data_IF_133680029262
#
_entry.id   IF_133680029262
#
_cell.length_a   1.000
_cell.length_b   1.000
_cell.length_c   1.000
_cell.angle_alpha   90.00
_cell.angle_beta   90.00
_cell.angle_gamma   90.00
#
_symmetry.space_group_name_H-M   'P 1'
#
loop_
_entity.id
_entity.type
_entity.pdbx_description
1 polymer ?
#
# COMPACT_ATOMS: atom_id res chain seq x y z
N UNK A 1 -4.65 -10.74 16.68
CA UNK A 1 -4.05 -10.32 18.01
C UNK A 1 -3.15 -9.04 17.71
N UNK A 2 -3.47 -8.05 18.22
CA UNK A 2 -3.01 -6.84 17.30
C UNK A 2 -3.12 -5.68 18.36
N UNK A 3 -2.32 -5.91 19.61
CA UNK A 3 -2.34 -5.49 21.35
C UNK A 3 -2.13 -4.42 21.21
N UNK A 4 -1.64 -3.36 20.57
CA UNK A 4 -0.64 -2.48 20.07
C UNK A 4 -2.26 -1.11 19.37
N UNK A 5 -2.69 -2.08 18.33
CA UNK A 5 -3.77 -1.64 17.66
C UNK A 5 -5.37 -1.56 18.56
N UNK A 6 -5.13 -2.48 19.26
CA UNK A 6 -6.62 -2.60 20.10
C UNK A 6 -6.14 -1.25 21.55
N UNK A 7 -4.75 -1.13 21.69
CA UNK A 7 -4.81 0.03 22.96
C UNK A 7 -4.89 1.28 22.11
N UNK A 8 -4.32 1.78 20.62
CA UNK A 8 -4.85 2.68 20.04
C UNK A 8 -6.50 2.89 19.67
N UNK A 9 -7.33 1.91 19.68
CA UNK A 9 -8.73 1.28 19.54
C UNK A 9 -9.30 1.89 20.74
N UNK A 10 -8.71 1.34 21.72
CA UNK A 10 -9.43 1.58 23.16
C UNK A 10 -9.05 3.14 23.58
N UNK A 11 -7.77 4.21 23.26
CA UNK A 11 -7.78 5.28 23.49
C UNK A 11 -8.05 6.27 22.60
N UNK A 12 -8.67 5.99 21.30
CA UNK A 12 -8.72 6.96 19.67
C UNK A 12 -10.33 6.57 19.44
N UNK A 13 -10.48 7.03 18.21
CA UNK A 13 -11.91 6.90 17.41
C UNK A 13 -11.77 5.61 16.34
N UNK A 14 -12.73 4.46 16.16
CA UNK A 14 -12.61 3.46 15.37
C UNK A 14 -13.67 3.93 14.53
N UNK A 15 -12.80 4.10 13.03
CA UNK A 15 -13.95 3.95 12.27
C UNK A 15 -14.26 2.69 11.51
N UNK A 16 -15.56 2.09 11.83
CA UNK A 16 -16.36 0.94 11.47
C UNK A 16 -16.22 0.62 9.66
N UNK A 17 -16.79 1.82 8.84
CA UNK A 17 -17.13 2.03 7.73
C UNK A 17 -15.83 3.34 7.42
N UNK A 18 -14.81 2.43 6.81
CA UNK A 18 -13.88 3.07 6.25
C UNK A 18 -14.10 2.93 4.41
N UNK A 19 -13.92 3.55 3.35
CA UNK A 19 -13.97 3.17 2.15
C UNK A 19 -12.45 4.04 1.73
N UNK A 20 -12.21 3.36 0.27
CA UNK A 20 -11.20 4.35 0.07
C UNK A 20 -11.94 4.53 -1.89
N UNK A 21 -11.81 4.62 -2.47
CA UNK A 21 -12.38 5.82 -3.49
C UNK A 21 -11.78 4.83 -4.51
N UNK A 22 -10.76 4.33 -4.79
CA UNK A 22 -10.44 3.48 -5.74
C UNK A 22 -9.29 2.08 -4.76
N UNK A 23 -9.71 1.32 -5.19
CA UNK A 23 -8.97 0.11 -4.53
C UNK A 23 -7.68 -0.85 -5.80
N UNK A 24 -6.98 0.54 -5.87
CA UNK A 24 -5.89 -0.22 -6.31
C UNK A 24 -4.78 0.90 -5.92
N UNK A 25 -3.49 0.96 -6.14
CA UNK A 25 -2.48 1.15 -4.88
C UNK A 25 -2.01 2.46 -5.12
N UNK A 26 -1.68 2.74 -6.68
CA UNK A 26 -1.13 4.33 -6.95
C UNK A 26 -2.19 5.08 -7.36
N UNK A 27 -3.49 5.46 -7.37
CA UNK A 27 -4.86 5.59 -7.07
C UNK A 27 -5.21 5.64 -6.21
N UNK A 28 -5.46 4.85 -5.13
CA UNK A 28 -5.67 5.34 -3.87
C UNK A 28 -4.74 5.90 -2.53
N UNK A 29 -2.85 6.02 -3.21
CA UNK A 29 -2.26 6.54 -2.24
C UNK A 29 -2.30 8.10 -3.10
N UNK A 30 -2.45 8.26 -3.78
CA UNK A 30 -2.83 10.01 -4.59
C UNK A 30 -3.59 10.01 -4.09
N UNK A 31 -5.06 9.38 -4.08
CA UNK A 31 -6.23 9.84 -3.26
C UNK A 31 -5.66 10.12 -1.93
N UNK A 32 -5.25 9.68 -1.09
CA UNK A 32 -4.79 9.98 0.11
C UNK A 32 -4.11 11.23 0.09
N UNK A 33 -2.56 10.98 -0.09
CA UNK A 33 -2.18 12.16 -0.92
C UNK A 33 -3.00 13.61 -1.17
N UNK A 34 -3.85 13.98 -1.68
CA UNK A 34 -4.15 14.92 -2.05
C UNK A 34 -5.39 15.46 -1.65
N UNK A 35 -6.30 14.33 -0.51
CA UNK A 35 -7.58 14.41 -0.05
C UNK A 35 -8.55 14.71 -1.36
N UNK A 36 -8.28 14.06 -2.64
CA UNK A 36 -8.94 14.74 -3.84
C UNK A 36 -9.37 13.33 -4.38
N UNK A 37 -10.69 13.00 -5.05
CA UNK A 37 -11.19 11.77 -5.74
C UNK A 37 -10.17 11.28 -6.92
N UNK A 38 -10.00 10.40 -7.39
CA UNK A 38 -9.57 9.88 -8.52
C UNK A 38 -9.66 9.96 -9.45
N UNK A 39 -11.24 10.89 -10.07
CA UNK A 39 -11.45 11.61 -10.82
C UNK A 39 -10.92 13.06 -10.95
N UNK A 40 -10.68 13.53 -9.56
CA UNK A 40 -10.11 14.94 -9.88
C UNK A 40 -8.95 14.60 -10.23
N UNK A 41 -8.27 14.01 -9.78
CA UNK A 41 -6.28 14.06 -9.85
C UNK A 41 -6.20 13.00 -11.51
N UNK A 42 -7.35 12.29 -11.94
CA UNK A 42 -6.78 11.49 -12.86
C UNK A 42 -5.69 10.76 -13.04
N UNK A 43 -5.17 10.11 -11.91
CA UNK A 43 -4.49 8.80 -11.66
C UNK A 43 -5.22 7.89 -11.45
N UNK A 44 -5.32 6.91 -13.04
CA UNK A 44 -6.16 5.82 -12.77
C UNK A 44 -6.11 4.67 -12.65
N UNK A 45 -4.97 4.26 -12.42
CA UNK A 45 -4.25 3.38 -12.40
C UNK A 45 -2.58 2.98 -11.83
N UNK A 46 -2.14 2.41 -11.78
CA UNK A 46 -0.50 2.02 -11.27
C UNK A 46 0.62 2.84 -12.14
N UNK A 47 -0.09 2.60 -13.57
CA UNK A 47 1.31 3.29 -14.23
C UNK A 47 0.71 4.87 -14.63
N UNK A 48 -0.21 5.81 -14.08
CA UNK A 48 -0.45 6.72 -14.13
C UNK A 48 0.15 7.67 -13.39
N UNK A 49 1.50 8.61 -13.46
CA UNK A 49 1.67 9.21 -12.05
C UNK A 49 0.78 10.27 -11.87
N UNK A 50 1.40 10.94 -10.61
CA UNK A 50 0.62 12.28 -10.00
C UNK A 50 1.31 13.16 -10.46
N UNK A 51 0.76 14.09 -10.88
CA UNK A 51 1.27 15.72 -11.33
C UNK A 51 2.33 16.14 -9.90
N UNK A 52 3.30 16.77 -10.57
CA UNK A 52 4.11 17.34 -9.60
C UNK A 52 3.36 18.99 -8.99
N UNK A 53 2.71 19.26 -9.92
CA UNK A 53 1.85 20.20 -9.80
C UNK A 53 0.71 19.93 -8.79
N UNK A 54 0.37 19.40 -8.21
CA UNK A 54 -0.36 18.43 -6.95
C UNK A 54 -0.43 19.23 -5.51
N UNK A 55 -0.70 19.36 -5.27
CA UNK A 55 -0.70 19.77 -3.59
C UNK A 55 -0.81 18.36 -2.90
N UNK A 56 -0.12 18.23 -2.36
CA UNK A 56 -0.70 17.31 -1.02
C UNK A 56 -0.17 17.74 0.27
N UNK A 57 -1.02 16.99 1.42
CA UNK A 57 -1.03 17.02 3.04
C UNK A 57 0.54 17.52 3.05
N UNK A 58 1.35 16.70 2.72
CA UNK A 58 2.81 16.65 3.17
C UNK A 58 3.42 18.22 2.82
N UNK A 59 3.06 18.85 1.72
CA UNK A 59 3.48 20.56 1.17
C UNK A 59 2.43 21.16 2.58
N UNK A 60 1.29 20.43 2.97
CA UNK A 60 0.46 21.92 3.66
C UNK A 60 0.97 21.61 5.31
N UNK A 61 1.37 20.61 5.76
CA UNK A 61 2.51 20.08 7.06
C UNK A 61 3.37 20.78 6.69
N UNK A 62 4.59 20.97 5.94
CA UNK A 62 5.69 21.52 5.53
C UNK A 62 5.47 22.78 5.59
N UNK A 63 4.40 23.54 4.77
CA UNK A 63 3.82 25.27 5.22
C UNK A 63 3.74 25.47 6.79
N UNK A 64 3.02 24.49 7.25
CA UNK A 64 3.01 24.86 8.99
C UNK A 64 4.14 24.80 9.85
N UNK A 65 5.20 24.05 9.02
CA UNK A 65 6.51 24.16 10.18
C UNK A 65 6.71 22.76 10.12
N UNK A 66 6.16 22.01 9.23
CA UNK A 66 6.12 20.31 10.07
C UNK A 66 7.47 19.82 9.43
N UNK A 67 8.73 19.08 9.97
CA UNK A 67 8.79 17.78 8.87
C UNK A 67 8.41 16.67 8.33
N UNK A 68 8.30 16.59 7.08
CA UNK A 68 7.66 15.59 6.77
C UNK A 68 8.44 14.45 6.19
N UNK A 69 8.27 13.25 6.65
CA UNK A 69 9.11 11.76 6.74
C UNK A 69 8.24 10.94 5.91
N UNK A 70 9.08 10.52 4.69
CA UNK A 70 8.24 9.14 4.01
C UNK A 70 9.28 8.07 4.24
N UNK A 71 8.74 6.77 4.83
CA UNK A 71 9.49 5.28 4.84
C UNK A 71 8.94 4.39 4.22
N UNK A 72 9.33 3.84 3.03
CA UNK A 72 8.06 2.66 2.76
C UNK A 72 7.81 2.85 1.14
N UNK A 73 6.42 2.13 0.98
CA UNK A 73 5.80 2.27 -0.30
C UNK A 73 5.13 3.47 -0.55
N UNK A 74 4.93 3.84 -1.62
CA UNK A 74 4.01 4.99 -1.74
C UNK A 74 3.46 4.86 -3.18
N UNK A 75 4.35 4.06 -3.90
CA UNK A 75 3.83 4.14 -5.62
C UNK A 75 3.67 5.62 -6.45
N UNK A 76 4.93 6.20 -5.98
CA UNK A 76 4.60 7.47 -6.67
C UNK A 76 5.72 7.12 -7.93
N UNK A 77 4.62 7.36 -9.26
CA UNK A 77 4.89 6.91 -10.49
C UNK A 77 5.45 8.19 -11.21
N UNK A 78 7.01 8.14 -12.30
CA UNK A 78 7.38 8.91 -12.57
C UNK A 78 8.79 9.65 -11.89
N UNK A 79 9.47 10.97 -12.14
CA UNK A 79 10.05 11.46 -11.32
C UNK A 79 10.47 12.02 -10.16
N UNK A 80 9.05 12.57 -9.71
CA UNK A 80 8.38 13.08 -8.62
C UNK A 80 8.61 11.78 -7.28
N UNK A 81 9.55 11.75 -6.48
CA UNK A 81 9.58 10.24 -5.79
C UNK A 81 9.27 10.96 -4.51
N UNK A 82 8.99 12.28 -4.36
CA UNK A 82 8.61 13.24 -2.96
C UNK A 82 7.22 13.85 -2.31
N UNK A 83 6.44 14.36 -3.87
CA UNK A 83 5.32 14.94 -3.64
C UNK A 83 5.13 15.60 -2.22
N UNK A 84 6.00 16.53 -1.85
CA UNK A 84 5.75 17.05 -0.42
C UNK A 84 7.19 16.77 0.47
N UNK A 85 7.08 15.39 0.69
CA UNK A 85 7.74 14.81 1.67
C UNK A 85 9.16 15.54 1.49
N UNK A 86 9.74 16.07 2.81
CA UNK A 86 11.14 16.55 2.86
C UNK A 86 12.51 15.39 3.16
N UNK A 87 11.90 14.45 3.39
CA UNK A 87 12.66 13.52 4.00
C UNK A 87 12.22 11.83 3.45
N UNK A 88 12.98 10.90 2.69
CA UNK A 88 12.93 9.70 2.40
C UNK A 88 14.38 8.69 3.14
N UNK A 89 13.03 7.86 3.91
CA UNK A 89 14.32 6.95 4.93
C UNK A 89 14.55 5.70 3.98
N UNK A 90 13.16 5.48 2.74
CA UNK A 90 13.91 4.06 2.36
C UNK A 90 13.03 4.20 0.94
N UNK A 91 13.73 4.04 -0.17
CA UNK A 91 12.77 4.45 -1.73
C UNK A 91 11.79 3.02 -1.39
N UNK A 92 10.96 3.22 -2.90
CA UNK A 92 10.11 2.66 -3.29
C UNK A 92 10.31 0.98 -3.44
N UNK A 93 9.37 -0.30 -2.90
CA UNK A 93 9.82 -1.31 -3.05
C UNK A 93 9.45 -2.08 -5.14
N UNK A 94 9.03 -0.63 -5.59
CA UNK A 94 8.69 -0.94 -6.95
C UNK A 94 10.00 -0.03 -7.91
N UNK A 95 10.43 0.66 -7.14
CA UNK A 95 11.45 1.59 -7.49
C UNK A 95 11.06 2.75 -8.20
N UNK A 96 11.97 3.80 -9.30
CA UNK A 96 11.51 4.95 -10.05
C UNK A 96 10.81 4.47 -11.26
N UNK A 97 11.49 3.18 -11.90
CA UNK A 97 10.94 2.60 -12.70
C UNK A 97 9.79 1.77 -13.04
N UNK A 98 9.13 1.70 -12.24
CA UNK A 98 7.40 1.03 -12.67
C UNK A 98 6.76 1.51 -14.15
N UNK A 99 8.18 2.14 -15.13
CA UNK A 99 7.71 2.67 -16.12
C UNK A 99 7.65 1.14 -16.90
N UNK A 100 8.04 0.20 -17.12
CA UNK A 100 7.43 -1.30 -17.19
C UNK A 100 6.12 -1.51 -17.57
N UNK A 101 5.13 -0.75 -16.66
CA UNK A 101 3.66 -0.95 -17.13
C UNK A 101 2.93 0.13 -17.47
N UNK A 102 4.08 1.14 -17.77
CA UNK A 102 3.59 2.28 -18.68
C UNK A 102 3.66 1.84 -20.44
N UNK A 103 4.88 0.90 -20.18
CA UNK A 103 5.30 0.87 -21.82
C UNK A 103 4.22 -0.39 -22.41
N UNK A 104 3.34 -0.88 -21.88
CA UNK A 104 2.15 -2.07 -22.55
C UNK A 104 0.89 -1.56 -22.27
N UNK A 105 0.55 -0.31 -22.95
CA UNK A 105 -0.51 0.22 -23.00
C UNK A 105 -0.89 -0.22 -24.19
N UNK A 106 0.07 -0.02 -25.06
CA UNK A 106 -0.34 -1.14 -26.65
C UNK A 106 -0.69 -2.35 -26.71
N UNK A 107 0.18 -3.03 -25.39
CA UNK A 107 -0.48 -4.31 -25.75
C UNK A 107 -0.93 -4.68 -24.37
N UNK A 108 -2.49 -4.88 -24.15
CA UNK A 108 -3.38 -4.92 -23.42
C UNK A 108 -3.61 -6.47 -22.68
N UNK A 109 -2.12 -6.91 -22.79
CA UNK A 109 -1.90 -8.18 -22.36
C UNK A 109 -1.70 -7.97 -20.78
N UNK A 110 -2.86 -8.20 -19.97
CA UNK A 110 -3.19 -8.08 -18.63
C UNK A 110 -2.61 -8.84 -18.17
N UNK A 111 -2.33 -10.42 -18.47
CA UNK A 111 -1.61 -11.57 -18.43
C UNK A 111 -0.22 -11.41 -17.40
N UNK A 112 0.29 -10.33 -17.82
CA UNK A 112 1.82 -9.98 -16.78
C UNK A 112 1.53 -8.69 -15.85
N UNK A 113 0.14 -8.37 -15.33
CA UNK A 113 0.24 -7.47 -14.09
C UNK A 113 0.33 -8.57 -13.05
N UNK A 114 0.75 -8.04 -12.05
CA UNK A 114 1.35 -8.49 -10.38
C UNK A 114 0.24 -9.20 -9.98
N UNK A 115 -1.13 -9.75 -10.13
CA UNK A 115 -1.96 -10.79 -9.80
C UNK A 115 -2.39 -11.95 -10.88
N UNK A 116 -1.10 -12.33 -11.09
CA UNK A 116 -1.51 -13.97 -12.04
C UNK A 116 -1.77 -14.96 -11.04
N UNK A 117 -2.08 -16.23 -11.45
CA UNK A 117 -2.70 -17.01 -10.27
C UNK A 117 -1.61 -17.49 -9.83
N UNK A 118 -0.30 -17.54 -10.35
CA UNK A 118 0.92 -18.33 -9.76
C UNK A 118 1.19 -17.26 -8.37
N UNK A 119 1.12 -16.23 -8.41
CA UNK A 119 0.66 -15.25 -7.36
C UNK A 119 0.07 -15.49 -6.00
N UNK A 120 -0.67 -16.58 -5.78
CA UNK A 120 -1.76 -17.10 -5.40
C UNK A 120 -1.25 -18.74 -4.93
N UNK A 121 -1.00 -19.30 -5.84
CA UNK A 121 -0.62 -20.85 -5.90
C UNK A 121 0.53 -21.05 -5.15
N UNK A 122 1.63 -19.98 -5.27
CA UNK A 122 2.57 -19.52 -4.17
C UNK A 122 2.32 -18.80 -2.74
N UNK A 123 1.08 -19.00 -2.59
CA UNK A 123 0.80 -18.31 -1.16
C UNK A 123 1.77 -19.51 -0.25
N UNK A 124 1.59 -19.38 1.47
CA UNK A 124 1.62 -20.05 2.34
C UNK A 124 2.94 -19.94 3.07
N UNK A 125 3.57 -20.41 3.97
CA UNK A 125 4.42 -19.71 4.94
C UNK A 125 5.40 -19.87 4.23
N UNK A 126 6.83 -19.35 4.44
CA UNK A 126 7.95 -19.16 3.81
C UNK A 126 8.60 -17.57 3.74
N UNK A 127 9.41 -17.25 3.18
CA UNK A 127 10.35 -16.02 3.66
C UNK A 127 10.42 -15.31 1.94
N UNK A 128 9.76 -13.94 1.75
CA UNK A 128 9.80 -13.25 0.45
C UNK A 128 10.25 -11.91 0.69
N UNK A 129 10.53 -11.70 -0.30
CA UNK A 129 11.72 -10.08 -0.58
C UNK A 129 10.27 -8.81 0.18
N UNK A 130 9.71 -9.13 -0.05
CA UNK A 130 8.63 -7.73 1.00
C UNK A 130 8.43 -7.78 2.34
N UNK A 131 8.79 -9.27 3.31
CA UNK A 131 9.15 -9.33 4.44
C UNK A 131 10.26 -8.63 4.87
N UNK A 132 11.44 -8.59 4.13
CA UNK A 132 12.79 -8.12 4.16
C UNK A 132 12.83 -6.27 4.17
N UNK A 133 11.71 -6.29 3.39
CA UNK A 133 11.51 -4.79 2.86
C UNK A 133 10.62 -4.13 3.98
N UNK A 134 9.47 -4.87 4.36
CA UNK A 134 8.91 -4.45 5.73
C UNK A 134 10.04 -3.73 6.66
N UNK A 135 10.65 -5.30 7.31
CA UNK A 135 11.95 -4.92 8.12
C UNK A 135 12.73 -3.95 7.64
N UNK A 136 12.83 -3.80 7.23
CA UNK A 136 13.73 -2.01 6.93
C UNK A 136 12.99 -1.10 6.90
N UNK A 137 11.80 -1.51 6.68
CA UNK A 137 10.81 0.08 6.81
C UNK A 137 10.53 -0.01 8.56
N UNK A 138 10.43 -1.13 9.07
CA UNK A 138 10.36 -1.01 10.41
C UNK A 138 11.48 -0.29 10.85
N UNK A 139 12.94 -1.00 10.68
CA UNK A 139 13.95 -0.72 11.07
C UNK A 139 14.26 0.81 11.04
N UNK A 140 14.11 1.47 10.07
CA UNK A 140 14.72 3.17 9.91
C UNK A 140 13.63 4.03 10.14
N UNK A 141 12.21 3.50 10.80
CA UNK A 141 11.19 3.91 10.91
C UNK A 141 11.58 4.16 12.33
N UNK A 142 11.97 3.14 13.03
CA UNK A 142 12.25 2.95 14.57
C UNK A 142 13.41 3.91 15.02
N UNK A 143 14.52 4.12 13.87
CA UNK A 143 15.57 4.73 14.01
C UNK A 143 15.33 6.19 14.13
N UNK A 144 14.52 6.46 13.32
CA UNK A 144 14.08 8.06 12.87
C UNK A 144 13.59 8.31 14.37
N UNK A 145 12.43 7.35 14.85
CA UNK A 145 11.76 8.35 16.44
C UNK A 145 12.57 8.04 17.17
N UNK A 146 13.53 7.49 17.22
CA UNK A 146 14.64 7.88 18.18
C UNK A 146 15.75 8.87 18.08
N UNK A 147 15.72 8.87 16.67
CA UNK A 147 16.56 10.32 16.46
C UNK A 147 16.50 11.49 17.88
N UNK A 148 17.32 11.63 19.12
CA UNK A 148 18.08 13.17 19.80
C UNK A 148 17.36 14.16 19.06
N UNK A 149 18.09 14.93 17.79
CA UNK A 149 18.31 15.93 17.26
C UNK A 149 16.78 17.17 16.80
N UNK A 150 15.58 16.00 16.86
CA UNK A 150 14.71 16.49 16.23
C UNK A 150 14.21 18.24 17.25
N UNK A 151 14.59 18.24 18.26
CA UNK A 151 14.06 19.23 19.18
C UNK A 151 12.55 19.90 19.25
N UNK A 152 12.16 21.03 18.98
CA UNK A 152 10.63 21.33 19.62
C UNK A 152 9.56 20.84 18.09
N UNK A 153 10.29 20.77 17.08
CA UNK A 153 10.01 20.78 15.62
C UNK A 153 8.76 19.64 15.65
N UNK A 154 7.53 20.21 15.30
CA UNK A 154 6.88 19.12 14.69
C UNK A 154 7.07 18.50 13.61
N UNK A 155 6.61 16.84 13.53
CA UNK A 155 7.19 15.92 12.41
C UNK A 155 5.83 15.22 12.41
N UNK A 156 5.92 14.67 11.11
CA UNK A 156 4.93 13.51 10.35
C UNK A 156 5.84 12.75 9.42
N UNK A 157 5.47 11.33 9.90
CA UNK A 157 5.90 10.29 9.36
C UNK A 157 5.27 9.01 8.96
N UNK A 158 5.56 8.75 7.55
CA UNK A 158 4.77 7.66 6.97
C UNK A 158 5.78 6.57 6.77
N UNK A 159 5.20 5.41 7.56
CA UNK A 159 5.70 3.93 7.73
C UNK A 159 4.97 3.22 6.85
N UNK A 160 5.21 3.06 5.47
CA UNK A 160 4.54 2.37 4.71
C UNK A 160 4.84 0.91 4.65
N UNK A 161 4.08 0.40 4.63
CA UNK A 161 4.47 -1.39 4.27
C UNK A 161 4.17 -2.05 3.30
N UNK A 162 4.44 -2.91 2.32
CA UNK A 162 4.00 -3.88 1.15
C UNK A 162 3.21 -5.01 1.86
N UNK A 163 3.60 -5.90 2.82
CA UNK A 163 2.60 -6.54 3.56
C UNK A 163 1.21 -6.11 3.81
N UNK A 164 0.00 -6.89 3.61
CA UNK A 164 -0.36 -8.35 2.77
C UNK A 164 -0.34 -8.56 1.43
N UNK A 165 0.48 -7.81 0.68
CA UNK A 165 0.84 -7.71 -1.03
C UNK A 165 0.78 -9.25 -1.46
N UNK A 166 0.16 -9.60 -2.75
CA UNK A 166 0.98 -10.95 -3.13
C UNK A 166 2.06 -10.83 -3.45
N UNK A 167 2.88 -11.81 -3.26
CA UNK A 167 2.39 -13.21 -3.32
C UNK A 167 1.84 -13.32 -1.76
N UNK A 168 0.76 -13.73 -1.47
CA UNK A 168 0.69 -14.13 0.26
C UNK A 168 1.83 -15.11 0.99
N UNK A 169 2.91 -14.80 1.21
CA UNK A 169 3.67 -15.37 1.87
C UNK A 169 4.15 -14.85 3.45
N UNK A 170 4.07 -15.85 4.37
CA UNK A 170 3.82 -15.26 5.44
C UNK A 170 5.44 -16.38 6.06
N UNK A 171 5.55 -15.70 7.38
CA UNK A 171 6.80 -16.31 7.99
C UNK A 171 6.11 -17.56 8.91
N UNK A 172 6.70 -18.25 8.76
CA UNK A 172 6.27 -19.79 9.76
C UNK A 172 5.63 -19.41 11.12
N UNK A 173 6.60 -18.41 11.81
CA UNK A 173 6.00 -17.99 13.00
C UNK A 173 4.87 -17.11 13.47
N UNK A 174 4.02 -16.73 12.26
CA UNK A 174 2.90 -16.16 11.82
C UNK A 174 1.62 -16.88 11.38
N UNK A 175 2.27 -17.96 10.53
CA UNK A 175 1.33 -19.31 10.30
C UNK A 175 1.03 -19.79 10.82
N UNK A 176 1.67 -20.34 12.06
CA UNK A 176 1.60 -21.46 13.01
C UNK A 176 0.38 -20.30 13.90
N UNK A 177 0.90 -19.78 14.35
CA UNK A 177 -0.08 -18.89 15.33
C UNK A 177 -1.59 -18.54 14.50
N UNK A 178 -1.73 -18.53 13.12
CA UNK A 178 -3.31 -18.05 12.81
C UNK A 178 -3.50 -19.44 11.69
N UNK A 179 -2.98 -20.26 11.30
CA UNK A 179 -3.31 -21.06 10.39
C UNK A 179 -3.16 -22.74 11.15
N UNK A 180 -3.90 -23.05 10.99
CA UNK A 180 -5.81 -23.50 10.02
C UNK A 180 -6.48 -22.91 11.01
N UNK A 181 -6.27 -22.55 12.54
CA UNK A 181 -7.83 -22.56 13.78
C UNK A 181 -8.44 -20.83 13.32
N UNK A 182 -7.53 -20.03 12.66
CA UNK A 182 -8.39 -18.92 12.40
C UNK A 182 -8.46 -18.38 10.77
N UNK A 183 -8.13 -19.68 9.92
CA UNK A 183 -8.28 -19.92 8.58
C UNK A 183 -9.88 -19.92 8.27
N UNK A 184 -11.11 -18.60 8.64
CA UNK A 184 -11.85 -19.09 8.33
C UNK A 184 -12.60 -18.74 6.76
N UNK A 185 -13.46 -19.95 6.63
CA UNK A 185 -14.16 -19.80 4.70
C UNK A 185 -14.58 -18.49 4.67
N UNK A 186 -14.93 -18.10 3.39
CA UNK A 186 -15.63 -16.25 3.29
C UNK A 186 -17.53 -16.95 3.71
N UNK A 187 -17.72 -15.86 4.79
CA UNK A 187 -18.61 -16.12 5.31
C UNK A 187 -19.85 -16.07 4.65
N UNK A 188 -19.65 -15.59 3.44
CA UNK A 188 -20.69 -15.18 2.21
C UNK A 188 -21.24 -15.89 1.16
N UNK A 189 -22.54 -16.62 1.67
CA UNK A 189 -23.23 -18.12 0.65
C UNK A 189 -23.46 -17.38 -0.36
N UNK A 190 -23.03 -18.24 -1.51
CA UNK A 190 -23.67 -17.51 -2.74
C UNK A 190 -22.69 -16.07 -3.16
N UNK A 191 -21.63 -15.86 -2.35
CA UNK A 191 -21.10 -14.85 -3.56
C UNK A 191 -20.83 -14.44 -4.41
N UNK A 192 -20.34 -15.95 -5.45
CA UNK A 192 -20.03 -16.60 -6.72
C UNK A 192 -21.41 -15.61 -7.75
N UNK A 193 -22.63 -16.09 -7.04
CA UNK A 193 -23.90 -15.79 -8.10
C UNK A 193 -24.07 -14.20 -7.90
N UNK A 194 -23.51 -13.61 -6.90
CA UNK A 194 -23.77 -12.30 -6.89
C UNK A 194 -22.82 -10.92 -7.05
N UNK A 195 -21.77 -11.71 -7.65
CA UNK A 195 -20.65 -10.82 -7.84
C UNK A 195 -20.74 -9.95 -9.34
N UNK A 196 -20.23 -9.05 -8.77
CA UNK A 196 -20.43 -7.98 -9.78
C UNK A 196 -19.66 -8.28 -11.52
N UNK A 197 -20.44 -8.07 -12.56
CA UNK A 197 -19.82 -8.56 -13.66
C UNK A 197 -18.54 -8.53 -14.32
N UNK A 198 -17.24 -7.54 -13.88
CA UNK A 198 -16.27 -7.36 -13.79
C UNK A 198 -15.37 -8.10 -13.06
N UNK A 199 -16.00 -8.69 -11.62
CA UNK A 199 -15.37 -9.43 -10.89
C UNK A 199 -16.19 -10.91 -11.36
N UNK A 200 -16.63 -11.13 -11.69
CA UNK A 200 -17.19 -12.43 -12.38
C UNK A 200 -16.41 -12.84 -14.23
N UNK A 201 -16.14 -11.66 -14.42
CA UNK A 201 -15.03 -11.73 -15.65
C UNK A 201 -13.54 -11.92 -15.23
N UNK A 202 -13.15 -10.88 -14.11
CA UNK A 202 -11.66 -11.46 -13.35
C UNK A 202 -11.23 -12.84 -12.98
N UNK A 203 -12.54 -13.29 -12.22
CA UNK A 203 -12.46 -14.86 -11.90
C UNK A 203 -12.41 -15.63 -12.82
N UNK A 204 -13.27 -15.90 -13.99
CA UNK A 204 -13.12 -16.22 -15.49
C UNK A 204 -11.63 -16.25 -16.04
N UNK A 205 -11.39 -14.77 -16.08
CA UNK A 205 -9.85 -15.07 -16.80
C UNK A 205 -8.65 -15.31 -16.22
N UNK A 206 -8.41 -15.20 -14.52
CA UNK A 206 -7.70 -15.81 -13.51
C UNK A 206 -7.64 -17.46 -13.12
N UNK A 207 -9.19 -18.17 -13.84
CA UNK A 207 -9.55 -19.06 -13.47
C UNK A 207 -9.68 -19.53 -12.13
N UNK A 208 -10.12 -18.73 -11.16
CA UNK A 208 -10.32 -18.71 -9.68
C UNK A 208 -11.92 -18.53 -9.01
#
# INVERSE_FOLDING_TARGET
>A
HTPVMDGLAAAGTTFENAYCNSPICAPSRASFMTGKLVSEIEVWDNGTPLGSDRPTWAHALNLAGYETTLCGKMHFIGPDQMHGFQRRLLSDVHGPGNERLVANWEHRDVSRAAMTREAFDESGPGDYVYQQYDDEVARRSVEYLGEPARGEQPWALVASFITPHNPLIVRQQYWDRYYPEHADQPGIPGHRETLHPHNQRMGDWFDY
#
